data_IF_961996889503
#
_entry.id   IF_961996889503
#
_cell.length_a   1.000
_cell.length_b   1.000
_cell.length_c   1.000
_cell.angle_alpha   90.00
_cell.angle_beta   90.00
_cell.angle_gamma   90.00
#
_symmetry.space_group_name_H-M   'P 1'
#
loop_
_entity.id
_entity.type
_entity.pdbx_description
1 polymer ?
#
# COMPACT_ATOMS: atom_id res chain seq x y z
N UNK A 1 -35.41 -4.17 -8.78
CA UNK A 1 -33.50 -3.92 -8.34
C UNK A 1 -33.90 -2.56 -7.51
N UNK A 2 -33.53 -2.92 -6.37
CA UNK A 2 -33.24 -2.20 -5.30
C UNK A 2 -32.38 -2.58 -4.70
N UNK A 3 -30.82 -2.30 -4.28
CA UNK A 3 -30.05 -2.54 -3.36
C UNK A 3 -29.07 -0.95 -3.24
N UNK A 4 -29.45 0.02 -2.24
CA UNK A 4 -29.40 -0.52 -0.62
C UNK A 4 -28.40 0.01 -0.22
N UNK A 5 -27.34 0.78 -0.06
CA UNK A 5 -26.50 2.15 0.70
C UNK A 5 -27.04 3.33 1.06
N UNK A 6 -28.67 3.18 1.04
CA UNK A 6 -29.85 3.68 0.58
C UNK A 6 -30.11 5.23 0.79
N UNK A 7 -29.09 6.30 1.26
CA UNK A 7 -29.19 7.93 1.34
C UNK A 7 -28.46 8.32 1.40
N UNK A 8 -27.10 7.44 0.96
CA UNK A 8 -25.36 8.57 0.70
C UNK A 8 -25.38 9.12 -0.35
N UNK A 9 -25.39 10.30 -0.66
CA UNK A 9 -25.14 10.78 -2.19
C UNK A 9 -23.38 11.17 -1.79
N UNK A 10 -22.56 10.56 -2.81
CA UNK A 10 -21.27 10.30 -2.97
C UNK A 10 -20.93 11.58 -3.97
N UNK A 11 -20.05 11.96 -4.25
CA UNK A 11 -19.17 12.76 -4.91
C UNK A 11 -17.40 12.10 -4.97
N UNK A 12 -17.45 11.90 -6.15
CA UNK A 12 -15.90 11.15 -6.60
C UNK A 12 -15.35 12.15 -7.14
N UNK A 13 -14.09 12.58 -7.04
CA UNK A 13 -13.01 13.16 -7.30
C UNK A 13 -11.78 12.50 -8.07
N UNK A 14 -11.80 12.24 -9.28
CA UNK A 14 -10.47 11.30 -9.90
C UNK A 14 -9.52 12.17 -10.71
N UNK A 15 -8.43 12.08 -9.87
CA UNK A 15 -7.22 12.19 -10.74
C UNK A 15 -6.44 11.54 -11.12
N UNK A 16 -6.04 12.14 -12.59
CA UNK A 16 -5.44 11.64 -13.64
C UNK A 16 -4.17 11.97 -14.26
N UNK A 17 -2.99 11.13 -14.62
CA UNK A 17 -2.39 11.44 -15.26
C UNK A 17 -1.42 10.45 -15.98
N UNK A 18 -1.74 11.03 -17.41
CA UNK A 18 -0.18 9.76 -18.22
C UNK A 18 0.44 10.80 -19.38
N UNK A 19 1.52 10.13 -19.25
CA UNK A 19 2.89 11.06 -20.14
C UNK A 19 2.89 11.05 -21.34
N UNK A 20 2.22 9.51 -21.83
CA UNK A 20 1.45 9.42 -22.82
C UNK A 20 -0.06 10.24 -23.55
N UNK A 21 -0.81 10.99 -22.60
CA UNK A 21 -1.77 11.47 -22.80
C UNK A 21 -3.21 10.50 -23.29
N UNK A 22 -2.65 9.26 -22.33
CA UNK A 22 -3.90 7.98 -22.88
C UNK A 22 -4.15 7.80 -21.48
N UNK A 23 -6.12 7.66 -21.76
CA UNK A 23 -6.73 6.92 -20.49
C UNK A 23 -6.86 5.65 -20.94
N UNK A 24 -5.78 4.65 -19.91
CA UNK A 24 -6.04 3.22 -20.42
C UNK A 24 -7.17 2.35 -19.49
N UNK A 25 -7.51 1.57 -20.38
CA UNK A 25 -8.81 0.71 -19.90
C UNK A 25 -8.91 0.26 -18.85
N UNK A 26 -8.23 0.19 -17.93
CA UNK A 26 -8.09 -0.42 -16.47
C UNK A 26 -9.00 0.84 -16.16
N UNK A 27 -8.40 2.32 -16.10
CA UNK A 27 -9.30 3.69 -15.37
C UNK A 27 -10.28 3.36 -15.99
N UNK A 28 -10.78 3.51 -17.50
CA UNK A 28 -12.55 3.30 -17.45
C UNK A 28 -12.63 2.01 -16.64
N UNK A 29 -12.45 1.00 -16.53
CA UNK A 29 -12.94 -0.08 -15.63
C UNK A 29 -13.30 0.34 -14.70
N UNK A 30 -11.84 0.87 -13.79
CA UNK A 30 -12.02 1.53 -12.29
C UNK A 30 -13.41 2.46 -12.44
N UNK A 31 -13.47 3.81 -13.31
CA UNK A 31 -14.16 4.45 -13.41
C UNK A 31 -15.66 3.71 -13.16
N UNK A 32 -15.84 2.95 -14.06
CA UNK A 32 -17.38 1.98 -14.15
C UNK A 32 -18.06 1.25 -12.71
N UNK A 33 -16.42 0.94 -12.34
CA UNK A 33 -17.26 0.48 -10.61
C UNK A 33 -17.29 1.56 -9.65
N UNK A 34 -16.21 2.75 -9.70
CA UNK A 34 -16.91 3.94 -9.13
C UNK A 34 -18.11 4.41 -9.61
N UNK A 35 -18.83 4.40 -10.36
CA UNK A 35 -20.20 5.01 -10.66
C UNK A 35 -21.30 3.65 -10.13
N UNK A 36 -21.08 2.47 -10.07
CA UNK A 36 -21.82 2.09 -8.95
C UNK A 36 -22.00 2.50 -7.59
N UNK A 37 -20.87 3.37 -6.88
CA UNK A 37 -20.89 3.59 -5.28
C UNK A 37 -21.24 5.38 -5.17
N UNK A 38 -21.25 6.18 -6.40
CA UNK A 38 -20.96 7.43 -6.40
C UNK A 38 -22.20 7.71 -7.40
N UNK A 39 -22.57 8.60 -6.81
CA UNK A 39 -23.63 9.63 -7.64
C UNK A 39 -23.62 10.05 -8.46
N UNK A 40 -22.35 11.33 -8.11
CA UNK A 40 -21.69 12.66 -9.05
C UNK A 40 -19.80 12.16 -9.53
N UNK A 41 -19.49 11.73 -10.74
CA UNK A 41 -17.88 11.54 -10.97
C UNK A 41 -17.55 13.01 -11.46
N UNK A 42 -16.62 13.54 -11.44
CA UNK A 42 -15.39 14.58 -12.20
C UNK A 42 -14.39 14.08 -11.98
N UNK A 43 -13.97 13.94 -13.11
CA UNK A 43 -12.35 13.85 -13.57
C UNK A 43 -11.75 14.84 -13.88
N UNK A 44 -10.54 14.89 -13.36
CA UNK A 44 -9.80 15.68 -13.80
C UNK A 44 -8.28 14.91 -14.20
N UNK A 45 -7.70 15.29 -15.24
CA UNK A 45 -6.66 14.95 -15.88
C UNK A 45 -5.62 16.21 -16.39
N UNK A 46 -4.71 15.85 -16.30
CA UNK A 46 -3.71 16.70 -16.25
C UNK A 46 -2.63 16.68 -17.41
N UNK A 47 -3.49 15.18 -18.41
CA UNK A 47 -3.03 15.10 -19.97
C UNK A 47 -3.75 15.75 -20.59
N UNK A 48 -3.30 15.83 -22.16
CA UNK A 48 -3.75 16.55 -23.27
C UNK A 48 -4.90 15.94 -24.00
N UNK A 49 -5.94 15.32 -23.68
CA UNK A 49 -7.53 14.05 -24.17
C UNK A 49 -7.69 14.48 -25.54
N UNK A 50 -7.57 13.99 -26.70
CA UNK A 50 -8.28 14.07 -27.51
C UNK A 50 -9.93 13.76 -27.27
N UNK A 51 -10.65 14.14 -28.40
CA UNK A 51 -12.36 14.50 -28.24
C UNK A 51 -12.83 13.20 -28.40
N UNK A 52 -12.01 11.56 -28.84
CA UNK A 52 -12.70 10.52 -28.79
C UNK A 52 -12.45 10.21 -26.95
N UNK A 53 -11.38 10.56 -26.63
CA UNK A 53 -11.28 9.62 -24.94
C UNK A 53 -12.45 10.50 -24.15
N UNK A 54 -12.14 11.71 -24.48
CA UNK A 54 -13.19 13.01 -24.03
C UNK A 54 -14.63 12.27 -23.69
N UNK A 55 -15.47 11.90 -25.31
CA UNK A 55 -16.39 11.47 -25.40
C UNK A 55 -16.61 10.20 -24.16
N UNK A 56 -15.30 8.97 -24.51
CA UNK A 56 -15.55 7.80 -24.12
C UNK A 56 -15.94 8.26 -22.10
N UNK A 57 -15.04 9.19 -21.47
CA UNK A 57 -15.27 9.38 -20.33
C UNK A 57 -16.34 10.41 -20.08
N UNK A 58 -17.19 10.94 -20.95
CA UNK A 58 -18.43 11.71 -20.59
C UNK A 58 -19.83 10.94 -20.63
N UNK A 59 -19.46 9.27 -21.14
CA UNK A 59 -20.62 8.71 -20.95
C UNK A 59 -20.53 7.56 -19.47
N UNK A 60 -19.46 8.29 -18.79
CA UNK A 60 -19.26 7.09 -17.59
C UNK A 60 -19.38 8.71 -16.60
N UNK A 61 -18.50 9.70 -16.53
CA UNK A 61 -18.13 10.79 -15.52
C UNK A 61 -19.02 12.02 -16.27
N UNK A 62 -20.02 12.79 -14.65
CA UNK A 62 -20.58 13.84 -15.09
C UNK A 62 -20.25 14.98 -15.42
N UNK A 63 -18.51 14.94 -14.95
CA UNK A 63 -17.73 16.22 -15.59
C UNK A 63 -16.51 15.79 -15.85
N UNK A 64 -15.47 16.33 -16.66
CA UNK A 64 -13.99 16.41 -17.22
C UNK A 64 -13.81 17.53 -17.64
N UNK A 65 -12.48 17.42 -16.40
CA UNK A 65 -11.44 18.97 -16.06
C UNK A 65 -10.44 18.53 -16.68
N UNK A 66 -10.10 19.13 -17.57
CA UNK A 66 -8.19 19.59 -18.36
C UNK A 66 -7.75 20.55 -17.81
N UNK A 67 -6.30 20.04 -16.94
CA UNK A 67 -5.64 21.00 -16.37
C UNK A 67 -4.47 20.95 -16.53
N UNK A 68 -3.79 22.18 -16.23
CA UNK A 68 -1.82 22.20 -16.35
C UNK A 68 -1.27 20.88 -15.49
N UNK A 69 -0.38 20.01 -15.79
CA UNK A 69 0.60 19.00 -14.65
C UNK A 69 0.83 20.07 -13.88
N UNK A 70 0.73 20.37 -12.57
CA UNK A 70 1.21 21.28 -11.34
C UNK A 70 0.29 20.82 -10.28
N UNK A 71 1.15 20.84 -9.29
CA UNK A 71 0.70 20.96 -7.82
C UNK A 71 0.00 19.09 -7.95
N UNK A 72 -0.34 18.66 -8.58
CA UNK A 72 -0.44 16.68 -9.06
C UNK A 72 -1.89 16.63 -8.35
N UNK A 73 -1.90 15.19 -8.03
CA UNK A 73 -3.14 14.46 -7.77
C UNK A 73 -4.54 15.73 -6.37
N UNK A 74 -3.61 16.23 -5.43
CA UNK A 74 -4.29 17.32 -4.71
C UNK A 74 -4.59 18.68 -5.05
N UNK A 75 -3.57 19.31 -6.32
CA UNK A 75 -4.17 20.12 -6.75
C UNK A 75 -5.25 19.99 -8.16
N UNK A 76 -5.43 18.71 -8.37
CA UNK A 76 -6.42 18.03 -9.21
C UNK A 76 -7.65 18.14 -8.40
N UNK A 77 -7.61 17.49 -7.03
CA UNK A 77 -8.96 17.55 -6.50
C UNK A 77 -9.13 18.65 -5.71
N UNK A 78 -8.53 19.40 -5.69
CA UNK A 78 -8.66 20.89 -5.19
C UNK A 78 -8.92 21.57 -6.30
N UNK A 79 -8.76 21.58 -7.55
CA UNK A 79 -9.55 22.07 -8.75
C UNK A 79 -11.12 22.17 -9.29
N UNK A 80 -11.03 20.50 -9.00
CA UNK A 80 -12.51 20.11 -8.62
C UNK A 80 -12.97 20.66 -7.48
N UNK A 81 -12.92 20.43 -6.36
CA UNK A 81 -13.54 20.90 -5.46
C UNK A 81 -14.17 22.41 -5.24
N UNK A 82 -13.49 23.24 -6.14
CA UNK A 82 -13.80 24.36 -6.22
C UNK A 82 -15.37 24.71 -7.40
N UNK A 83 -15.59 23.36 -8.35
CA UNK A 83 -16.64 23.41 -9.16
C UNK A 83 -18.02 23.06 -8.23
N UNK A 84 -17.42 22.20 -7.07
CA UNK A 84 -18.45 21.47 -6.47
C UNK A 84 -19.11 21.96 -4.97
N UNK A 85 -20.68 21.81 -4.71
CA UNK A 85 -20.81 21.87 -3.41
C UNK A 85 -20.93 21.21 -2.52
N UNK A 86 -19.85 20.82 -1.34
CA UNK A 86 -19.60 19.36 -0.55
C UNK A 86 -21.02 19.67 0.27
N UNK A 87 -22.13 20.50 0.43
CA UNK A 87 -22.79 20.61 1.43
C UNK A 87 -24.13 19.65 0.83
N UNK A 88 -24.23 19.59 -0.30
CA UNK A 88 -24.95 18.46 -1.04
C UNK A 88 -24.82 17.11 -1.40
N UNK A 89 -23.42 16.67 -0.79
CA UNK A 89 -23.20 15.42 -0.71
C UNK A 89 -22.98 14.97 0.45
N UNK A 90 -23.23 13.98 1.16
CA UNK A 90 -22.65 13.11 2.13
C UNK A 90 -21.40 12.06 2.45
N UNK A 91 -20.81 11.84 1.25
CA UNK A 91 -19.59 11.22 1.27
C UNK A 91 -18.59 12.28 -0.39
N UNK A 92 -17.52 12.16 -0.03
CA UNK A 92 -16.35 12.90 -0.99
C UNK A 92 -15.33 11.71 -1.06
N UNK A 93 -15.57 11.26 -1.99
CA UNK A 93 -14.41 10.08 -2.59
C UNK A 93 -13.47 11.10 -3.47
N UNK A 94 -11.97 10.64 -2.94
CA UNK A 94 -10.62 11.05 -3.33
C UNK A 94 -10.34 9.57 -4.12
N UNK A 95 -10.08 9.87 -5.61
CA UNK A 95 -9.09 8.70 -6.04
C UNK A 95 -8.28 8.67 -7.14
N UNK A 96 -7.32 8.14 -7.68
CA UNK A 96 -6.27 8.10 -8.66
C UNK A 96 -6.13 7.17 -9.28
N UNK A 97 -5.71 7.54 -10.28
CA UNK A 97 -5.21 6.06 -11.23
C UNK A 97 -4.16 4.89 -10.81
N UNK A 98 -3.28 5.25 -9.59
CA UNK A 98 -2.16 4.99 -9.42
C UNK A 98 -2.31 3.09 -9.15
N UNK A 99 -3.59 2.67 -8.69
CA UNK A 99 -3.86 1.37 -8.67
C UNK A 99 -4.52 0.40 -10.00
N UNK A 100 -4.28 -0.45 -9.26
CA UNK A 100 -5.03 -1.59 -10.99
C UNK A 100 -6.22 -1.75 -10.22
N UNK A 101 -7.34 -1.95 -10.60
CA UNK A 101 -8.38 -2.98 -9.86
C UNK A 101 -9.59 -1.89 -10.61
N UNK A 102 -10.47 -2.37 -9.78
CA UNK A 102 -10.95 -2.87 -8.04
C UNK A 102 -11.24 -4.69 -8.50
N UNK A 103 -10.96 -5.33 -7.82
CA UNK A 103 -10.47 -6.85 -8.03
C UNK A 103 -12.17 -7.56 -7.51
N UNK A 104 -12.70 -6.80 -6.85
CA UNK A 104 -13.58 -6.91 -5.81
C UNK A 104 -14.95 -5.40 -5.92
N UNK A 105 -16.52 -5.92 -6.00
CA UNK A 105 -17.12 -5.40 -6.35
C UNK A 105 -16.87 -3.76 -5.00
N UNK A 106 -16.74 -2.77 -5.39
CA UNK A 106 -16.47 -1.51 -4.03
C UNK A 106 -17.64 -1.41 -3.54
N UNK A 107 -18.61 -1.87 -3.83
CA UNK A 107 -19.76 -2.25 -3.03
C UNK A 107 -19.60 -2.75 -1.96
N UNK A 108 -19.06 -3.62 -2.06
CA UNK A 108 -18.35 -4.58 -0.85
C UNK A 108 -17.54 -3.71 0.37
N UNK A 109 -16.60 -3.30 -0.01
CA UNK A 109 -15.85 -1.97 0.82
C UNK A 109 -16.53 -1.32 1.13
N UNK A 110 -17.47 -0.66 0.60
CA UNK A 110 -18.64 0.56 1.38
C UNK A 110 -19.26 -0.14 2.00
N UNK A 111 -20.01 -1.49 2.05
CA UNK A 111 -20.84 -2.17 2.43
C UNK A 111 -20.39 -2.06 3.57
N UNK A 112 -19.04 -3.04 4.14
CA UNK A 112 -18.48 -2.88 5.12
C UNK A 112 -18.06 -1.53 5.85
N UNK A 113 -17.62 -0.20 5.40
CA UNK A 113 -17.32 0.60 5.77
C UNK A 113 -17.81 1.07 6.32
N UNK A 114 -19.31 1.22 5.89
CA UNK A 114 -20.85 1.48 6.40
C UNK A 114 -21.05 1.31 7.70
N UNK A 115 -20.32 0.15 8.43
CA UNK A 115 -20.22 -0.48 9.94
C UNK A 115 -19.31 0.08 10.74
N UNK A 116 -18.52 0.63 9.84
CA UNK A 116 -17.28 1.56 10.78
C UNK A 116 -17.79 2.90 11.70
N UNK A 117 -16.96 2.90 13.04
CA UNK A 117 -17.60 4.75 13.78
C UNK A 117 -16.33 5.15 13.09
N UNK A 118 -15.91 5.98 12.14
CA UNK A 118 -15.17 7.11 11.75
C UNK A 118 -15.71 7.97 11.13
N UNK A 119 -14.93 9.22 10.84
CA UNK A 119 -15.14 10.42 10.04
C UNK A 119 -14.58 10.19 8.75
N UNK A 120 -13.15 9.52 8.54
CA UNK A 120 -12.66 9.53 7.17
C UNK A 120 -12.06 8.17 7.35
N UNK A 121 -11.94 7.32 5.95
CA UNK A 121 -11.31 6.06 6.34
C UNK A 121 -10.17 6.08 5.06
N UNK A 122 -9.28 5.25 3.99
CA UNK A 122 -9.13 4.98 2.68
C UNK A 122 -9.06 3.11 3.20
N UNK A 123 -8.45 3.15 1.68
CA UNK A 123 -7.71 1.48 1.69
C UNK A 123 -6.85 0.88 2.77
N UNK A 124 -5.34 1.52 2.93
CA UNK A 124 -4.11 1.56 3.77
C UNK A 124 -4.13 2.62 4.43
N UNK A 125 -3.22 2.40 5.24
CA UNK A 125 -1.92 3.77 6.09
C UNK A 125 -0.87 3.51 5.92
N UNK A 126 -0.05 4.53 6.11
CA UNK A 126 1.34 4.49 6.39
C UNK A 126 1.62 5.15 7.97
N UNK A 127 2.67 4.95 8.53
CA UNK A 127 3.39 5.50 9.26
C UNK A 127 4.50 6.14 9.05
N UNK A 128 5.25 5.86 7.84
CA UNK A 128 6.71 6.53 7.33
C UNK A 128 6.11 8.60 7.93
N UNK A 129 7.24 8.78 8.52
CA UNK A 129 7.15 10.21 9.36
C UNK A 129 6.00 10.24 10.15
N UNK A 130 4.97 9.95 9.89
CA UNK A 130 3.35 10.18 10.97
C UNK A 130 2.03 9.03 10.47
N UNK A 131 1.49 8.72 10.99
CA UNK A 131 0.38 8.05 10.48
C UNK A 131 -0.41 9.01 9.61
N UNK A 132 -0.52 8.06 8.80
CA UNK A 132 -1.38 8.75 7.56
C UNK A 132 -2.43 7.43 6.76
N UNK A 133 -3.28 8.08 6.33
CA UNK A 133 -3.90 7.01 5.31
C UNK A 133 -3.69 7.35 4.32
N UNK A 134 -3.12 6.80 3.21
CA UNK A 134 -2.62 6.38 1.64
C UNK A 134 -3.71 7.64 0.76
N UNK A 135 -3.10 8.18 -0.11
CA UNK A 135 -4.45 9.23 -0.49
C UNK A 135 -4.43 8.63 -2.12
N UNK A 136 -4.11 7.06 -2.38
CA UNK A 136 -4.69 7.02 -3.66
C UNK A 136 -6.40 6.24 -3.55
N UNK A 137 -6.64 6.46 -2.25
CA UNK A 137 -8.10 5.82 -1.93
C UNK A 137 -8.87 6.75 -1.01
N UNK A 138 -9.48 7.96 -1.07
CA UNK A 138 -9.64 8.45 0.56
C UNK A 138 -11.57 8.80 0.64
N UNK A 139 -11.94 8.54 1.48
CA UNK A 139 -13.73 8.79 1.65
C UNK A 139 -13.91 9.36 2.76
N UNK A 140 -14.40 10.96 3.01
CA UNK A 140 -14.48 11.59 4.01
C UNK A 140 -16.28 11.73 4.22
N UNK A 141 -16.63 11.71 5.11
CA UNK A 141 -17.89 11.70 5.50
C UNK A 141 -18.43 13.29 6.10
N UNK A 142 -19.93 13.75 5.58
CA UNK A 142 -20.61 14.60 5.94
C UNK A 142 -19.75 15.28 7.18
N UNK A 143 -19.47 15.13 8.64
CA UNK A 143 -19.06 15.10 9.40
C UNK A 143 -17.54 16.16 9.01
N UNK A 144 -16.64 15.90 8.31
CA UNK A 144 -15.58 16.23 7.70
C UNK A 144 -16.03 17.44 6.47
N UNK A 145 -16.97 17.10 5.34
CA UNK A 145 -16.99 17.91 4.61
C UNK A 145 -17.67 19.45 4.85
N UNK A 146 -18.60 19.47 5.75
CA UNK A 146 -19.19 20.61 6.39
C UNK A 146 -18.29 21.04 7.36
N UNK A 147 -17.13 20.87 7.98
CA UNK A 147 -15.76 21.47 8.65
C UNK A 147 -14.91 22.41 8.39
N UNK A 148 -15.09 23.00 9.35
CA UNK A 148 -14.31 24.42 9.09
C UNK A 148 -12.41 24.18 8.85
N UNK A 149 -12.32 23.58 9.54
CA UNK A 149 -10.72 22.63 9.31
C UNK A 149 -10.83 21.17 7.81
N UNK A 150 -11.67 21.40 7.53
CA UNK A 150 -11.37 20.76 5.74
C UNK A 150 -11.34 21.65 5.18
N UNK A 151 -12.04 22.61 4.78
CA UNK A 151 -12.35 24.18 4.10
C UNK A 151 -11.13 24.58 3.80
N UNK A 152 -10.03 24.95 5.46
CA UNK A 152 -8.93 25.65 5.38
C UNK A 152 -7.89 25.10 5.16
N UNK A 153 -7.81 23.62 5.31
CA UNK A 153 -6.89 22.33 4.76
C UNK A 153 -6.69 22.83 2.91
N UNK A 154 -8.27 22.75 2.16
CA UNK A 154 -8.23 22.89 1.04
C UNK A 154 -7.82 24.08 0.47
N UNK A 155 -8.12 25.30 1.30
CA UNK A 155 -7.68 26.79 1.02
C UNK A 155 -6.05 27.05 1.14
N UNK A 156 -5.16 25.77 1.64
CA UNK A 156 -4.15 26.02 2.21
C UNK A 156 -2.96 25.42 0.95
N UNK A 157 -4.15 24.56 0.35
CA UNK A 157 -3.03 23.68 -0.84
C UNK A 157 -2.26 24.17 -1.81
N UNK A 158 -1.09 24.73 -2.15
CA UNK A 158 -0.88 25.40 -3.03
C UNK A 158 0.04 24.86 -3.71
N UNK A 159 0.20 25.00 -5.17
CA UNK A 159 0.61 24.46 -5.79
C UNK A 159 2.10 23.71 -5.45
N UNK A 160 2.54 23.18 -5.50
CA UNK A 160 4.11 22.93 -5.09
C UNK A 160 4.68 21.90 -6.38
N UNK A 161 5.97 22.31 -6.97
CA UNK A 161 6.51 22.00 -7.75
C UNK A 161 7.55 20.54 -6.61
N UNK A 162 7.75 20.00 -5.83
CA UNK A 162 8.05 18.70 -4.95
C UNK A 162 7.02 18.02 -4.74
N UNK A 163 7.43 16.99 -5.20
CA UNK A 163 6.72 15.81 -4.51
C UNK A 163 7.00 15.00 -3.34
N UNK A 164 7.88 15.31 -2.99
CA UNK A 164 8.05 15.43 -1.61
C UNK A 164 7.18 16.39 -0.49
N UNK A 165 7.50 17.71 -0.68
CA UNK A 165 6.56 18.57 -0.11
C UNK A 165 4.70 17.99 0.02
N UNK A 166 4.31 17.73 -1.66
CA UNK A 166 3.15 17.04 -1.65
C UNK A 166 2.91 16.40 -0.85
N UNK A 167 3.65 15.05 -0.55
CA UNK A 167 3.60 14.08 0.69
C UNK A 167 3.49 14.60 1.74
N UNK A 168 4.14 15.13 2.32
CA UNK A 168 4.58 15.71 3.64
C UNK A 168 3.51 16.61 4.29
N UNK A 169 3.31 18.04 3.24
CA UNK A 169 1.88 19.00 3.48
C UNK A 169 0.78 18.58 3.36
N UNK A 170 0.28 17.98 2.25
CA UNK A 170 -1.09 16.90 1.43
C UNK A 170 -0.97 15.66 2.23
N UNK A 171 -0.47 14.31 1.78
CA UNK A 171 -0.71 13.24 2.06
C UNK A 171 -0.59 13.34 3.41
N UNK A 172 0.54 13.29 4.34
CA UNK A 172 0.17 13.41 5.74
C UNK A 172 -0.01 14.38 6.44
N UNK A 173 -0.40 15.86 6.09
CA UNK A 173 -1.12 16.84 6.71
C UNK A 173 -2.29 16.84 6.70
N UNK A 174 -2.58 16.12 5.29
CA UNK A 174 -4.35 15.92 5.70
C UNK A 174 -4.77 14.82 6.86
N UNK A 175 -4.08 13.78 7.02
CA UNK A 175 -4.60 12.92 7.87
C UNK A 175 -4.24 13.89 9.59
N UNK A 176 -3.07 14.16 9.38
CA UNK A 176 -2.53 15.03 10.79
C UNK A 176 -3.44 15.80 10.96
N UNK A 177 -3.76 16.79 10.28
CA UNK A 177 -4.95 17.63 10.66
C UNK A 177 -5.95 17.44 10.84
N UNK A 178 -6.50 16.71 10.22
CA UNK A 178 -7.96 15.89 10.37
C UNK A 178 -7.84 15.50 12.35
N UNK A 179 -6.94 14.69 12.54
CA UNK A 179 -6.67 13.84 13.72
C UNK A 179 -6.47 14.74 14.73
N UNK A 180 -5.71 16.06 14.76
CA UNK A 180 -5.82 16.91 15.50
C UNK A 180 -6.47 17.63 16.12
N UNK A 181 -8.07 17.72 14.84
CA UNK A 181 -9.03 18.12 15.31
C UNK A 181 -10.50 16.93 15.81
N UNK A 182 -9.80 16.11 16.17
CA UNK A 182 -10.64 15.40 16.80
C UNK A 182 -11.24 14.18 16.07
N UNK A 183 -11.21 14.10 14.45
CA UNK A 183 -11.70 13.15 13.82
C UNK A 183 -11.75 11.82 13.47
N UNK A 184 -12.27 10.91 13.50
CA UNK A 184 -12.26 9.75 13.81
C UNK A 184 -11.01 8.93 12.37
N UNK A 185 -10.26 8.22 12.03
CA UNK A 185 -9.86 7.69 11.03
C UNK A 185 -10.05 6.07 11.08
N UNK A 186 -10.06 5.24 9.81
CA UNK A 186 -10.10 4.10 9.99
C UNK A 186 -9.45 3.68 9.01
N UNK A 187 -9.22 2.21 7.48
CA UNK A 187 -9.23 1.70 6.99
C UNK A 187 -9.33 0.36 6.58
N UNK A 188 -9.79 0.42 5.05
CA UNK A 188 -10.19 -0.96 5.10
C UNK A 188 -9.09 -1.99 4.98
N UNK A 189 -8.23 -2.15 4.66
CA UNK A 189 -7.17 -3.19 4.62
C UNK A 189 -6.58 -3.34 6.71
N UNK A 190 -7.38 -4.66 7.11
CA UNK A 190 -7.12 -4.84 8.31
C UNK A 190 -5.63 -5.68 8.80
N UNK A 191 -4.67 -5.12 8.20
CA UNK A 191 -3.58 -5.94 8.00
C UNK A 191 -2.93 -6.10 9.18
N UNK A 192 -2.68 -5.61 10.62
CA UNK A 192 -2.11 -6.06 11.40
C UNK A 192 -2.06 -7.14 11.96
N UNK A 193 -2.88 -7.95 12.32
CA UNK A 193 -2.81 -9.81 12.16
C UNK A 193 -1.98 -10.35 11.20
N UNK A 194 -2.26 -10.16 9.60
CA UNK A 194 -1.29 -10.17 8.60
C UNK A 194 0.26 -9.75 9.14
N UNK A 195 0.53 -9.00 9.36
CA UNK A 195 1.92 -8.40 9.99
C UNK A 195 2.58 -9.60 10.67
N UNK A 196 1.77 -9.68 12.42
CA UNK A 196 2.13 -10.54 13.11
C UNK A 196 2.52 -12.08 12.32
N UNK A 197 1.52 -12.53 11.40
CA UNK A 197 1.78 -13.80 11.13
C UNK A 197 2.78 -14.31 10.16
N UNK A 198 3.06 -12.94 9.65
CA UNK A 198 4.68 -12.66 8.56
C UNK A 198 5.39 -12.65 8.84
N UNK A 199 5.34 -11.92 10.05
CA UNK A 199 6.30 -12.35 11.29
C UNK A 199 6.73 -13.63 12.09
N UNK A 200 6.06 -14.46 12.31
CA UNK A 200 6.16 -15.66 12.52
C UNK A 200 6.53 -17.26 11.72
N UNK A 201 5.81 -16.51 10.20
CA UNK A 201 5.92 -17.52 9.61
C UNK A 201 7.14 -17.56 9.30
N UNK A 202 8.15 -16.03 9.23
CA UNK A 202 9.54 -16.03 8.68
C UNK A 202 10.53 -16.59 10.00
N UNK A 203 9.92 -15.65 10.69
CA UNK A 203 10.60 -16.83 12.19
C UNK A 203 10.64 -18.16 12.44
N UNK A 204 9.28 -18.89 11.67
CA UNK A 204 9.17 -20.43 11.74
C UNK A 204 10.00 -20.68 9.99
N UNK A 205 9.99 -20.51 9.41
CA UNK A 205 11.03 -20.47 7.98
C UNK A 205 12.22 -20.36 8.34
N UNK A 206 12.54 -19.78 9.47
CA UNK A 206 14.21 -19.38 9.81
C UNK A 206 14.22 -20.65 10.36
N UNK A 207 13.79 -20.94 11.55
CA UNK A 207 13.92 -22.15 12.43
C UNK A 207 13.84 -23.35 11.83
N UNK A 208 12.99 -23.77 10.87
CA UNK A 208 13.11 -25.25 10.16
C UNK A 208 14.13 -25.10 8.96
N UNK A 209 14.71 -24.00 8.45
CA UNK A 209 15.84 -24.04 7.68
C UNK A 209 17.23 -23.93 8.39
N UNK A 210 17.54 -23.27 9.70
CA UNK A 210 18.33 -23.74 10.89
C UNK A 210 18.43 -25.35 10.88
N UNK A 211 17.01 -25.70 11.57
CA UNK A 211 17.10 -27.01 12.20
C UNK A 211 17.41 -28.44 11.11
N UNK A 212 16.62 -27.81 10.10
CA UNK A 212 17.42 -28.22 8.40
C UNK A 212 18.84 -28.39 8.66
N UNK A 213 19.59 -27.57 8.37
CA UNK A 213 21.08 -27.69 8.46
C UNK A 213 21.34 -28.07 9.75
N UNK A 214 21.04 -28.23 10.47
CA UNK A 214 21.19 -28.63 12.20
C UNK A 214 20.80 -30.38 11.68
N UNK A 215 19.84 -30.87 11.45
CA UNK A 215 19.75 -32.49 11.42
C UNK A 215 20.69 -32.88 10.27
N UNK A 216 21.15 -32.18 8.92
CA UNK A 216 21.79 -32.19 8.04
C UNK A 216 23.28 -32.85 8.56
N UNK A 217 23.74 -31.89 9.28
CA UNK A 217 24.83 -31.77 10.03
C UNK A 217 24.78 -33.13 11.20
N UNK A 218 23.81 -32.94 12.21
CA UNK A 218 23.26 -34.19 12.93
C UNK A 218 23.91 -35.92 12.27
N UNK A 219 22.75 -36.02 10.94
CA UNK A 219 22.66 -37.08 10.33
C UNK A 219 24.18 -37.56 9.44
N UNK A 220 25.63 -36.21 9.52
CA UNK A 220 26.51 -36.84 9.12
C UNK A 220 26.97 -37.71 10.57
N UNK A 221 27.01 -36.51 11.42
CA UNK A 221 27.29 -37.28 12.81
C UNK A 221 27.08 -38.60 13.69
N UNK A 222 25.89 -38.76 13.75
CA UNK A 222 25.37 -40.14 13.87
C UNK A 222 25.46 -41.47 12.92
N UNK A 223 25.32 -41.37 11.64
CA UNK A 223 25.67 -42.11 10.79
C UNK A 223 26.66 -42.07 10.32
N UNK A 224 27.72 -41.26 10.26
CA UNK A 224 28.90 -41.16 10.07
C UNK A 224 29.84 -42.38 11.11
N UNK A 225 30.69 -43.41 10.97
CA UNK A 225 31.39 -44.53 11.06
C UNK A 225 32.43 -44.29 12.42
N UNK A 226 33.15 -42.93 12.78
CA UNK A 226 34.40 -42.52 12.88
C UNK A 226 33.82 -41.65 13.96
N UNK A 227 34.50 -42.32 15.63
CA UNK A 227 34.17 -41.64 16.83
C UNK A 227 35.21 -41.03 17.39
N UNK A 228 36.10 -40.59 16.75
CA UNK A 228 37.15 -39.37 17.23
C UNK A 228 37.11 -37.97 16.23
N UNK A 229 36.48 -38.23 15.01
CA UNK A 229 36.13 -37.09 14.75
C UNK A 229 34.73 -36.51 14.88
N UNK A 230 33.89 -37.28 15.69
CA UNK A 230 32.85 -36.83 16.28
C UNK A 230 33.07 -35.75 17.20
N UNK A 231 33.74 -35.60 18.30
CA UNK A 231 33.77 -34.50 19.30
C UNK A 231 34.79 -33.41 18.77
N UNK A 232 35.91 -33.72 18.15
CA UNK A 232 36.75 -32.64 17.34
C UNK A 232 35.54 -31.99 16.07
N UNK A 233 34.49 -32.40 15.68
CA UNK A 233 33.78 -32.54 14.51
C UNK A 233 32.72 -31.79 15.37
N UNK A 234 32.30 -31.94 16.60
CA UNK A 234 31.27 -30.97 17.44
C UNK A 234 31.84 -30.04 17.93
N UNK A 235 33.07 -29.65 18.18
CA UNK A 235 33.57 -28.21 18.60
C UNK A 235 33.75 -27.87 17.45
N UNK A 236 34.43 -27.87 16.65
CA UNK A 236 34.35 -27.48 15.05
C UNK A 236 33.12 -26.68 14.79
N UNK A 237 32.24 -27.99 14.66
CA UNK A 237 30.50 -27.41 14.42
C UNK A 237 29.91 -26.26 15.37
N UNK A 238 30.05 -26.43 16.75
CA UNK A 238 29.65 -25.39 17.45
C UNK A 238 30.64 -24.27 17.43
N UNK A 239 31.86 -24.08 16.47
CA UNK A 239 32.57 -22.90 15.93
C UNK A 239 32.08 -22.69 14.60
N UNK A 240 31.66 -23.42 13.79
CA UNK A 240 31.00 -23.18 12.43
C UNK A 240 29.84 -22.76 12.34
N UNK A 241 29.45 -23.12 13.73
CA UNK A 241 27.90 -22.43 13.77
C UNK A 241 27.97 -21.03 14.39
N UNK A 242 29.08 -20.88 15.50
CA UNK A 242 29.06 -19.64 16.30
C UNK A 242 29.72 -18.69 14.71
N UNK A 243 30.67 -19.14 14.06
CA UNK A 243 31.28 -18.15 13.37
C UNK A 243 30.10 -18.11 11.65
N UNK A 244 29.29 -18.86 11.85
CA UNK A 244 27.82 -19.25 10.73
C UNK A 244 27.21 -18.08 11.21
N UNK A 245 26.83 -18.56 12.27
CA UNK A 245 25.55 -17.44 13.13
C UNK A 245 26.32 -16.22 12.83
N UNK A 246 27.65 -15.73 13.57
CA UNK A 246 28.18 -14.64 13.39
C UNK A 246 28.63 -13.92 12.32
N UNK A 247 28.78 -14.72 10.84
CA UNK A 247 29.22 -14.21 9.44
C UNK A 247 27.81 -13.83 9.02
N UNK A 248 26.98 -14.54 9.44
CA UNK A 248 25.45 -14.29 8.93
C UNK A 248 24.85 -13.34 9.81
N UNK A 249 24.44 -13.65 11.04
CA UNK A 249 24.73 -12.42 11.65
C UNK A 249 25.31 -11.19 11.30
N UNK A 250 26.72 -11.19 10.73
CA UNK A 250 27.11 -9.89 10.62
C UNK A 250 27.03 -9.70 8.86
N UNK A 251 26.52 -10.50 8.14
CA UNK A 251 25.78 -10.12 6.93
C UNK A 251 24.57 -9.64 6.91
N UNK A 252 23.76 -10.19 7.97
CA UNK A 252 22.43 -9.76 7.92
C UNK A 252 22.89 -8.14 9.08
N UNK A 253 24.09 -8.09 10.14
CA UNK A 253 24.01 -6.44 10.29
C UNK A 253 24.79 -6.10 9.33
N UNK A 254 25.37 -6.45 8.38
CA UNK A 254 26.00 -5.76 7.21
C UNK A 254 24.89 -5.23 6.13
N UNK A 255 24.17 -5.83 6.20
CA UNK A 255 22.81 -5.61 4.93
C UNK A 255 21.63 -4.89 5.55
N UNK A 256 22.05 -5.06 7.27
CA UNK A 256 21.06 -3.85 7.96
C UNK A 256 21.93 -3.05 8.84
N UNK A 257 23.36 -2.76 8.63
CA UNK A 257 24.45 -1.77 9.33
C UNK A 257 24.35 -0.46 8.44
N UNK A 258 23.37 -0.63 6.92
CA UNK A 258 23.23 0.25 6.37
C UNK A 258 21.47 1.42 6.57
N UNK A 259 21.23 0.23 7.34
CA UNK A 259 19.52 0.64 8.10
C UNK A 259 19.20 0.60 9.18
N UNK A 260 20.54 0.64 9.83
CA UNK A 260 20.95 0.63 11.96
C UNK A 260 22.14 0.96 12.20
N UNK A 261 22.38 2.24 12.36
CA UNK A 261 23.41 2.36 12.46
C UNK A 261 23.90 2.07 14.21
N UNK A 262 22.94 1.88 15.27
CA UNK A 262 22.81 1.97 16.28
C UNK A 262 22.38 0.82 16.80
N UNK A 263 22.46 -0.51 16.22
CA UNK A 263 21.48 -1.23 17.09
C UNK A 263 22.11 -2.76 17.20
N UNK A 264 23.72 -3.18 17.31
CA UNK A 264 24.20 -4.28 17.59
C UNK A 264 23.80 -4.86 19.03
N UNK A 265 23.67 -3.98 20.07
CA UNK A 265 23.16 -4.06 21.72
C UNK A 265 21.80 -4.97 21.71
N UNK A 266 20.93 -4.71 21.07
CA UNK A 266 19.56 -5.03 21.10
C UNK A 266 19.77 -6.48 20.94
N UNK A 267 20.70 -6.78 19.71
CA UNK A 267 20.63 -8.15 18.93
C UNK A 267 20.74 -9.15 19.67
N UNK A 268 21.79 -8.71 20.28
CA UNK A 268 22.66 -9.63 21.33
C UNK A 268 22.04 -9.89 22.71
N UNK A 269 21.43 -9.03 22.82
CA UNK A 269 20.85 -8.93 24.28
C UNK A 269 19.24 -9.97 24.21
N UNK A 270 18.79 -9.63 23.32
CA UNK A 270 17.15 -10.40 22.95
C UNK A 270 17.81 -11.83 22.54
N UNK A 271 19.27 -12.31 22.28
CA UNK A 271 19.50 -13.83 22.45
C UNK A 271 19.77 -14.47 23.56
N UNK A 272 19.79 -13.24 24.75
CA UNK A 272 19.80 -14.05 25.96
C UNK A 272 18.88 -13.78 26.87
N UNK A 273 18.00 -13.26 26.36
CA UNK A 273 16.48 -12.79 27.25
C UNK A 273 15.27 -13.00 26.26
N UNK A 274 15.11 -14.26 25.62
CA UNK A 274 14.31 -14.25 24.57
C UNK A 274 12.62 -13.94 25.03
N UNK A 275 12.07 -14.79 26.30
CA UNK A 275 10.74 -14.44 26.90
C UNK A 275 10.04 -12.72 27.22
N UNK A 276 11.81 -12.51 27.84
CA UNK A 276 11.60 -11.07 28.56
C UNK A 276 11.35 -10.20 27.34
N UNK A 277 11.89 -10.03 26.01
CA UNK A 277 11.90 -8.87 24.69
C UNK A 277 11.08 -9.25 23.68
N UNK A 278 9.84 -10.20 23.75
CA UNK A 278 9.22 -10.60 22.84
C UNK A 278 8.58 -9.03 22.44
N UNK A 279 7.77 -8.18 23.09
CA UNK A 279 7.48 -6.77 23.50
C UNK A 279 8.28 -5.73 23.04
N UNK A 280 9.63 -5.92 23.01
CA UNK A 280 10.43 -5.35 22.80
C UNK A 280 10.72 -5.25 21.02
N UNK A 281 11.40 -6.82 20.72
CA UNK A 281 11.08 -6.61 19.16
C UNK A 281 10.49 -6.52 18.31
N UNK A 282 8.58 -7.06 19.24
CA UNK A 282 7.45 -6.48 18.44
C UNK A 282 7.13 -4.92 18.42
N UNK A 283 7.57 -4.15 19.56
CA UNK A 283 8.00 -2.68 19.26
C UNK A 283 8.61 -2.68 18.49
N UNK A 284 10.07 -2.96 17.85
CA UNK A 284 11.27 -2.89 17.26
C UNK A 284 10.54 -2.78 15.59
N UNK A 285 10.20 -4.03 15.53
CA UNK A 285 9.80 -4.47 13.79
C UNK A 285 8.39 -3.86 13.85
N UNK A 286 7.62 -3.66 14.61
CA UNK A 286 6.27 -2.14 14.61
C UNK A 286 6.85 -1.22 14.15
N UNK A 287 7.94 -0.91 14.99
CA UNK A 287 8.52 0.86 14.26
C UNK A 287 9.67 0.61 13.16
N UNK A 288 9.93 -0.52 12.94
CA UNK A 288 10.53 -0.45 11.41
C UNK A 288 9.52 -0.93 9.85
N UNK A 289 8.36 -1.77 10.18
CA UNK A 289 7.04 -1.81 9.45
C UNK A 289 6.57 -0.55 9.19
N UNK A 290 6.57 0.03 10.26
CA UNK A 290 5.76 1.98 10.55
C UNK A 290 6.46 2.61 9.10
N UNK A 291 7.86 2.46 8.73
CA UNK A 291 8.44 2.95 7.70
C UNK A 291 8.02 2.55 6.30
N UNK A 292 7.56 1.12 5.86
CA UNK A 292 7.44 0.33 4.94
C UNK A 292 5.98 0.57 4.67
N UNK A 293 5.95 0.67 3.03
CA UNK A 293 4.37 0.44 2.32
C UNK A 293 3.90 -0.67 2.94
N UNK A 294 3.07 -0.85 3.45
CA UNK A 294 2.35 -2.13 3.46
C UNK A 294 1.82 -2.83 2.52
N UNK A 295 1.22 -1.84 1.79
CA UNK A 295 0.33 -1.95 0.44
C UNK A 295 1.16 -2.95 -0.77
N UNK A 296 2.71 -2.55 -0.98
CA UNK A 296 3.68 -3.33 -1.78
C UNK A 296 4.52 -4.31 -1.12
N UNK A 297 4.43 -4.14 0.44
CA UNK A 297 4.85 -5.36 1.18
C UNK A 297 4.23 -6.50 1.27
N UNK A 298 3.04 -6.49 1.42
CA UNK A 298 1.65 -7.60 1.52
C UNK A 298 0.60 -7.48 0.52
N UNK A 299 0.86 -6.88 -0.81
CA UNK A 299 0.42 -7.14 -1.63
C UNK A 299 -0.83 -8.50 -2.21
N UNK A 300 0.13 -9.52 -2.39
CA UNK A 300 -0.57 -11.10 -2.18
C UNK A 300 -1.96 -11.43 -1.32
N UNK A 301 -0.99 -11.08 0.00
CA UNK A 301 -2.28 -11.71 1.65
C UNK A 301 -3.23 -10.27 1.95
N UNK A 302 -2.36 -9.50 1.16
CA UNK A 302 -3.51 -8.27 0.74
C UNK A 302 -5.01 -8.47 -0.14
N UNK A 303 -4.64 -8.89 -1.72
CA UNK A 303 -5.46 -8.98 -2.27
C UNK A 303 -6.35 -10.76 -1.59
N UNK A 304 -5.15 -11.57 -1.76
CA UNK A 304 -5.95 -13.20 -1.04
C UNK A 304 -6.92 -13.12 -0.06
N UNK A 305 -6.45 -12.68 1.32
CA UNK A 305 -6.77 -13.05 2.43
C UNK A 305 -7.72 -11.60 2.90
N UNK A 306 -7.62 -10.66 2.46
CA UNK A 306 -8.08 -9.43 3.58
C UNK A 306 -9.33 -8.84 2.36
N UNK A 307 -9.63 -9.28 0.95
CA UNK A 307 -10.06 -8.53 0.27
C UNK A 307 -10.04 -7.09 -0.37
N UNK A 308 -8.88 -6.87 -0.40
CA UNK A 308 -8.15 -6.12 -1.00
C UNK A 308 -8.13 -5.45 -2.70
N UNK A 309 -9.52 -4.73 -2.91
CA UNK A 309 -9.57 -4.90 -4.53
C UNK A 309 -8.33 -4.48 -5.55
N UNK A 310 -7.53 -3.34 -4.64
CA UNK A 310 -6.36 -2.63 -5.71
C UNK A 310 -5.06 -3.50 -5.59
N UNK A 311 -4.25 -3.39 -6.64
CA UNK A 311 -2.95 -3.57 -6.70
C UNK A 311 -2.39 -2.56 -7.14
N UNK A 312 -0.95 -1.97 -6.40
CA UNK A 312 -0.37 -0.25 -6.92
C UNK A 312 0.13 -0.40 -8.23
N UNK A 313 0.13 0.36 -9.17
CA UNK A 313 1.20 -0.10 -10.10
C UNK A 313 2.48 0.42 -9.95
N UNK A 314 3.12 1.31 -9.44
CA UNK A 314 4.24 0.94 -8.82
C UNK A 314 4.95 0.35 -8.58
N UNK A 315 4.24 -0.96 -7.51
CA UNK A 315 4.48 -2.23 -6.74
C UNK A 315 4.63 -3.07 -8.29
N UNK A 316 3.94 -2.97 -9.34
CA UNK A 316 4.25 -3.96 -10.63
C UNK A 316 5.10 -2.90 -11.62
N UNK A 317 5.10 -1.77 -11.73
CA UNK A 317 5.97 -1.03 -12.78
C UNK A 317 7.67 -0.77 -12.27
N UNK A 318 7.86 -0.81 -11.26
CA UNK A 318 8.96 -0.04 -10.49
C UNK A 318 9.60 -1.26 -9.19
N UNK A 319 8.79 -2.15 -8.55
CA UNK A 319 8.57 -2.92 -8.08
C UNK A 319 10.06 -2.44 -6.82
N UNK A 320 9.55 -1.40 -5.71
CA UNK A 320 10.95 -1.09 -5.23
C UNK A 320 11.35 -1.48 -3.51
N UNK A 321 10.05 -2.66 -3.55
CA UNK A 321 10.07 -3.50 -2.44
C UNK A 321 11.02 -4.96 -2.81
N UNK A 322 11.31 -5.19 -4.24
CA UNK A 322 11.82 -6.29 -4.92
C UNK A 322 10.88 -7.76 -4.68
N UNK A 323 9.65 -7.29 -4.50
CA UNK A 323 8.49 -8.56 -4.24
C UNK A 323 8.65 -9.64 -5.21
N UNK A 324 8.44 -10.50 -5.25
CA UNK A 324 8.05 -11.86 -6.38
C UNK A 324 6.49 -11.15 -6.91
N UNK A 325 6.62 -10.83 -8.31
CA UNK A 325 5.27 -10.02 -8.47
C UNK A 325 4.92 -10.84 -9.75
N UNK A 326 5.51 -12.16 -9.90
CA UNK A 326 5.62 -12.66 -11.41
C UNK A 326 4.29 -13.65 -11.55
N UNK A 327 3.58 -13.63 -10.80
CA UNK A 327 2.33 -14.56 -10.85
C UNK A 327 1.13 -13.59 -10.19
N UNK A 328 1.41 -11.96 -10.59
CA UNK A 328 0.37 -11.21 -10.24
C UNK A 328 -1.17 -11.74 -10.97
N UNK A 329 -1.28 -12.31 -12.37
CA UNK A 329 -1.77 -12.16 -12.49
C UNK A 329 -2.78 -14.09 -12.01
N UNK A 330 -1.95 -14.75 -11.89
CA UNK A 330 -2.69 -15.55 -11.59
C UNK A 330 -2.98 -15.46 -9.77
N UNK A 331 -2.52 -14.57 -9.13
CA UNK A 331 -3.15 -13.91 -7.79
C UNK A 331 -4.22 -13.19 -7.92
N UNK A 332 -4.52 -12.63 -9.08
CA UNK A 332 -5.93 -11.96 -9.42
C UNK A 332 -7.37 -13.07 -10.17
N UNK A 333 -6.82 -13.85 -10.63
CA UNK A 333 -7.57 -15.03 -11.29
C UNK A 333 -8.21 -15.77 -10.06
N UNK A 334 -7.62 -16.24 -8.94
CA UNK A 334 -8.04 -16.26 -7.82
C UNK A 334 -9.13 -16.25 -7.41
N UNK A 335 -9.15 -14.97 -6.91
CA UNK A 335 -10.20 -13.72 -6.66
C UNK A 335 -11.09 -13.19 -7.36
N UNK A 336 -10.95 -13.12 -8.85
CA UNK A 336 -11.67 -12.39 -9.63
C UNK A 336 -12.01 -12.75 -11.11
N UNK A 337 -12.78 -12.47 -11.58
CA UNK A 337 -12.50 -12.36 -13.70
C UNK A 337 -11.94 -11.52 -13.96
N UNK A 338 -11.43 -9.98 -13.29
CA UNK A 338 -10.81 -9.22 -13.66
C UNK A 338 -9.89 -9.09 -15.20
N UNK A 339 -9.67 -8.47 -15.80
CA UNK A 339 -9.16 -8.51 -17.58
C UNK A 339 -7.75 -8.33 -16.97
N UNK A 340 -6.80 -9.19 -16.60
CA UNK A 340 -5.57 -8.78 -16.51
C UNK A 340 -4.77 -8.92 -17.63
N UNK A 341 -4.92 -8.83 -19.11
CA UNK A 341 -4.38 -8.67 -20.05
C UNK A 341 -4.51 -6.67 -19.75
N UNK A 342 -5.30 -6.20 -19.43
CA UNK A 342 -4.99 -4.39 -19.42
C UNK A 342 -4.05 -4.08 -18.26
N UNK A 343 -3.86 -4.90 -17.72
CA UNK A 343 -2.53 -4.76 -16.54
C UNK A 343 -1.23 -4.84 -17.38
N UNK A 344 -1.46 -5.64 -18.68
CA UNK A 344 -0.18 -6.08 -19.18
C UNK A 344 -0.44 -5.37 -20.68
N UNK A 345 -1.28 -4.70 -20.91
CA UNK A 345 -1.11 -3.77 -21.68
C UNK A 345 -0.59 -2.43 -21.24
N UNK A 346 -0.91 -1.88 -20.24
CA UNK A 346 -0.49 -0.50 -19.39
C UNK A 346 0.92 -0.81 -19.44
N UNK A 347 1.53 -1.69 -18.68
CA UNK A 347 2.97 -2.07 -18.23
C UNK A 347 3.78 -1.80 -19.12
N UNK A 348 3.25 -2.57 -20.05
CA UNK A 348 3.98 -2.71 -21.60
C UNK A 348 4.49 -1.46 -22.51
N UNK A 349 3.36 -0.34 -22.65
CA UNK A 349 3.84 0.82 -22.73
C UNK A 349 4.34 1.94 -21.62
N UNK A 350 4.38 1.63 -20.21
CA UNK A 350 4.90 2.34 -19.24
C UNK A 350 6.49 2.03 -18.72
N UNK A 351 6.97 0.79 -19.09
CA UNK A 351 7.96 0.22 -18.28
C UNK A 351 9.56 0.18 -19.34
N UNK A 352 8.94 0.21 -21.11
CA UNK A 352 9.48 0.84 -22.09
C UNK A 352 10.00 2.02 -21.99
N UNK A 353 9.46 3.30 -21.31
CA UNK A 353 10.27 4.81 -21.33
C UNK A 353 11.13 4.48 -20.26
N UNK A 354 11.41 3.15 -19.21
CA UNK A 354 11.90 3.45 -18.02
C UNK A 354 13.65 2.82 -18.64
N UNK A 355 13.14 2.24 -19.68
CA UNK A 355 14.91 1.64 -20.38
C UNK A 355 15.99 2.37 -21.06
N UNK A 356 15.02 3.42 -21.72
CA UNK A 356 15.64 4.96 -22.41
C UNK A 356 16.25 5.90 -21.15
N UNK A 357 16.37 5.40 -20.18
CA UNK A 357 17.06 6.54 -18.89
C UNK A 357 18.52 5.72 -18.26
N UNK A 358 18.50 4.71 -18.59
CA UNK A 358 19.93 3.82 -17.92
C UNK A 358 21.40 4.02 -18.57
#
# INVERSE_FOLDING_TARGET
MMNRLDNVKRLCLFAHFDKDNIVDEYVLFYLRDIRKVADRIVFVSTSLLNAETISRLKDICDSVIIRKNEGYDFASWQTALQSETLQNFDELILCNDSVYGPFFPLEQVFGEMKGESCDFWGMTSNYDIAFHIQSYFLVFRKTILVSSVFQKFWKSVEIMKSKEKVIKLCEIGLSQTLLKAGFKASTYARYRFLVIYCIFCRLRSYLIRGGRRIYEYVRVIFFGTNRRKRNNGFRKMLDAFIKGSNIFAMSIVSKIKNILRDAPSVIIDFIRHPKERIHSLFMYFNRKMKSMNVTHLLWKQLVLYSGMPFIKVDLLRDNPMAMNINDYAKVISKVSNYNTPMIRSHLSRVRNCSRGKR
#
